data_IF_161640491867
#
_entry.id   IF_161640491867
#
_cell.length_a   1.000
_cell.length_b   1.000
_cell.length_c   1.000
_cell.angle_alpha   90.00
_cell.angle_beta   90.00
_cell.angle_gamma   90.00
#
_symmetry.space_group_name_H-M   'P 1'
#
loop_
_entity.id
_entity.type
_entity.pdbx_description
1 polymer ?
#
# COMPACT_ATOMS: atom_id res chain seq x y z
N UNK A 1 -25.92 -47.85 -21.57
CA UNK A 1 -26.04 -46.19 -21.03
C UNK A 1 -26.07 -45.27 -22.22
N UNK A 2 -26.75 -44.87 -22.29
CA UNK A 2 -27.12 -44.01 -23.81
C UNK A 2 -26.00 -42.90 -23.80
N UNK A 3 -25.37 -43.03 -24.93
CA UNK A 3 -23.94 -42.14 -25.45
C UNK A 3 -24.48 -40.44 -25.58
N UNK A 4 -25.90 -40.51 -25.83
CA UNK A 4 -26.33 -39.10 -25.56
C UNK A 4 -25.98 -37.87 -24.43
N UNK A 5 -26.23 -39.29 -23.18
CA UNK A 5 -26.05 -38.84 -22.00
C UNK A 5 -24.85 -38.45 -21.54
N UNK A 6 -23.96 -39.53 -21.84
CA UNK A 6 -22.60 -39.80 -21.58
C UNK A 6 -22.16 -38.17 -21.64
N UNK A 7 -22.23 -37.83 -23.68
CA UNK A 7 -21.88 -36.68 -23.81
C UNK A 7 -22.47 -35.69 -23.28
N UNK A 8 -23.69 -34.94 -22.73
CA UNK A 8 -24.39 -34.50 -22.05
C UNK A 8 -23.79 -34.35 -20.61
N UNK A 9 -22.64 -35.29 -19.79
CA UNK A 9 -22.10 -35.05 -18.78
C UNK A 9 -21.06 -35.01 -19.16
N UNK A 10 -20.07 -34.86 -19.78
CA UNK A 10 -18.92 -34.37 -20.37
C UNK A 10 -18.86 -32.95 -20.54
N UNK A 11 -20.03 -32.52 -21.33
CA UNK A 11 -20.07 -31.21 -21.61
C UNK A 11 -20.09 -30.23 -20.65
N UNK A 12 -21.29 -30.87 -19.33
CA UNK A 12 -21.48 -30.37 -18.34
C UNK A 12 -20.50 -29.94 -16.89
N UNK A 13 -19.59 -31.25 -17.45
CA UNK A 13 -18.83 -31.12 -16.38
C UNK A 13 -17.36 -30.34 -16.92
N UNK A 14 -17.32 -30.42 -18.18
CA UNK A 14 -16.44 -29.73 -18.74
C UNK A 14 -16.41 -28.11 -18.84
N UNK A 15 -17.85 -27.93 -19.01
CA UNK A 15 -18.19 -26.16 -18.51
C UNK A 15 -18.20 -25.78 -17.59
N UNK A 16 -18.46 -26.94 -16.05
CA UNK A 16 -18.27 -26.26 -14.62
C UNK A 16 -16.98 -26.16 -14.28
N UNK A 17 -15.75 -26.45 -14.59
CA UNK A 17 -14.18 -26.47 -14.71
C UNK A 17 -13.97 -25.41 -15.00
N UNK A 18 -14.63 -25.18 -16.43
CA UNK A 18 -14.04 -23.41 -17.06
C UNK A 18 -14.16 -22.79 -16.19
N UNK A 19 -15.89 -22.80 -16.09
CA UNK A 19 -16.53 -22.20 -15.36
C UNK A 19 -15.72 -21.62 -13.83
N UNK A 20 -15.43 -22.60 -13.40
CA UNK A 20 -15.19 -22.99 -12.05
C UNK A 20 -13.08 -21.93 -12.05
N UNK A 21 -12.84 -22.19 -13.22
CA UNK A 21 -11.30 -21.43 -13.05
C UNK A 21 -11.42 -19.83 -13.68
N UNK A 22 -12.51 -20.01 -14.31
CA UNK A 22 -12.26 -18.33 -14.21
C UNK A 22 -13.39 -17.55 -13.65
N UNK A 23 -13.75 -17.91 -12.83
CA UNK A 23 -14.01 -17.55 -11.82
C UNK A 23 -13.06 -17.34 -10.94
N UNK A 24 -12.12 -18.50 -10.52
CA UNK A 24 -11.13 -18.35 -9.27
C UNK A 24 -10.03 -17.53 -9.71
N UNK A 25 -9.59 -17.27 -11.61
CA UNK A 25 -8.82 -16.08 -11.56
C UNK A 25 -8.93 -14.72 -11.62
N UNK A 26 -10.39 -14.66 -10.92
CA UNK A 26 -11.06 -13.65 -10.84
C UNK A 26 -10.85 -12.51 -9.74
N UNK A 27 -10.65 -13.68 -8.28
CA UNK A 27 -10.06 -13.48 -7.33
C UNK A 27 -8.84 -12.63 -7.01
N UNK A 28 -9.11 -11.83 -6.21
CA UNK A 28 -7.79 -10.82 -5.91
C UNK A 28 -6.98 -11.64 -5.00
N UNK A 29 -6.16 -11.72 -5.64
CA UNK A 29 -4.55 -12.04 -4.88
C UNK A 29 -4.11 -11.77 -3.64
N UNK A 30 -4.09 -12.15 -2.42
CA UNK A 30 -3.00 -11.83 -1.84
C UNK A 30 -1.54 -11.88 -2.04
N UNK A 31 -0.82 -11.74 -3.06
CA UNK A 31 0.56 -11.97 -3.08
C UNK A 31 1.28 -10.26 -2.94
N UNK A 32 1.82 -10.55 -2.76
CA UNK A 32 3.07 -9.51 -2.57
C UNK A 32 3.29 -8.73 -4.22
N UNK A 33 3.13 -7.60 -4.73
CA UNK A 33 3.54 -7.24 -6.22
C UNK A 33 5.08 -7.30 -6.37
N UNK A 34 4.86 -7.97 -7.70
CA UNK A 34 6.58 -7.85 -7.93
C UNK A 34 7.10 -6.79 -8.81
N UNK A 35 7.97 -5.63 -8.58
CA UNK A 35 8.47 -4.76 -8.28
C UNK A 35 10.08 -4.44 -9.56
N UNK A 36 9.84 -4.48 -11.06
CA UNK A 36 10.37 -4.86 -11.60
C UNK A 36 11.64 -3.18 -11.87
N UNK A 37 12.81 -3.49 -11.15
CA UNK A 37 13.59 -2.37 -11.84
C UNK A 37 13.98 -1.68 -12.97
N UNK A 38 14.12 -0.66 -13.03
CA UNK A 38 13.98 0.68 -14.19
C UNK A 38 14.95 1.85 -13.67
N UNK A 39 16.33 1.41 -14.63
CA UNK A 39 17.34 2.61 -13.96
C UNK A 39 17.13 4.07 -14.59
N UNK A 40 15.82 4.12 -15.69
CA UNK A 40 15.64 5.21 -15.79
C UNK A 40 14.90 5.80 -14.92
N UNK A 41 14.43 5.08 -13.90
CA UNK A 41 13.43 5.75 -12.75
C UNK A 41 14.21 6.52 -11.71
N UNK A 42 14.00 7.49 -11.02
CA UNK A 42 14.76 8.07 -9.80
C UNK A 42 13.72 8.65 -8.75
N UNK A 43 13.85 7.63 -7.73
CA UNK A 43 12.72 8.67 -6.49
C UNK A 43 13.54 9.42 -6.19
N UNK A 44 12.20 10.85 -5.31
CA UNK A 44 12.91 11.50 -4.60
C UNK A 44 11.75 11.81 -3.99
N UNK A 45 12.57 12.25 -2.56
CA UNK A 45 12.28 12.52 -1.78
C UNK A 45 12.94 13.67 -0.90
N UNK A 46 12.75 14.40 -0.08
CA UNK A 46 13.19 16.14 0.45
C UNK A 46 13.35 15.46 1.80
N UNK A 47 12.57 14.96 2.66
CA UNK A 47 12.52 14.25 3.92
C UNK A 47 12.17 12.91 4.37
N UNK A 48 12.40 12.42 4.88
CA UNK A 48 12.07 11.17 5.62
C UNK A 48 11.61 10.97 6.97
N UNK A 49 11.37 11.68 7.79
CA UNK A 49 11.67 11.99 9.42
C UNK A 49 10.25 13.52 9.52
N UNK A 50 9.49 12.71 10.25
CA UNK A 50 8.42 13.59 10.30
C UNK A 50 8.08 13.86 12.24
N UNK A 51 7.74 14.52 12.99
CA UNK A 51 7.55 14.91 13.92
C UNK A 51 6.39 15.73 14.53
N UNK A 52 5.13 15.12 14.97
CA UNK A 52 3.97 16.29 15.26
C UNK A 52 3.97 16.75 16.87
N UNK A 53 5.24 16.09 17.27
CA UNK A 53 5.43 16.57 18.81
C UNK A 53 4.05 16.20 19.75
N UNK A 54 3.31 16.88 20.11
CA UNK A 54 2.10 16.79 20.89
C UNK A 54 0.99 16.18 19.95
N UNK A 55 0.49 15.18 20.69
CA UNK A 55 -0.69 14.40 19.65
C UNK A 55 -2.02 13.97 20.87
N UNK A 56 -2.54 15.01 20.74
CA UNK A 56 -4.40 15.07 21.66
C UNK A 56 -4.70 13.61 21.08
N UNK A 57 -4.42 12.45 22.54
CA UNK A 57 -5.39 10.89 22.49
C UNK A 57 -6.61 11.76 21.91
N UNK A 58 -7.65 12.51 22.47
CA UNK A 58 -9.07 12.40 22.25
C UNK A 58 -9.17 13.89 21.28
N UNK A 59 -8.31 13.87 20.13
CA UNK A 59 -8.32 15.05 19.09
C UNK A 59 -9.23 14.32 17.57
N UNK A 60 -9.09 12.90 17.70
CA UNK A 60 -9.29 12.32 16.68
C UNK A 60 -8.27 11.93 16.08
N UNK A 61 -7.64 11.32 14.59
CA UNK A 61 -6.80 10.76 14.01
C UNK A 61 -5.87 11.97 13.80
N UNK A 62 -4.77 11.80 13.60
CA UNK A 62 -3.49 12.74 12.53
C UNK A 62 -3.21 12.12 11.75
N UNK A 63 -3.01 13.30 10.50
CA UNK A 63 -2.58 13.01 9.18
C UNK A 63 -0.77 13.50 9.01
N UNK A 64 -0.37 13.11 8.10
CA UNK A 64 1.01 14.02 7.85
C UNK A 64 0.96 13.57 6.39
N UNK A 65 1.77 13.93 5.52
CA UNK A 65 1.97 13.65 3.84
C UNK A 65 3.24 14.01 3.32
N UNK A 66 4.22 12.88 3.03
CA UNK A 66 5.74 12.67 2.74
C UNK A 66 5.44 12.99 1.15
N UNK A 67 6.06 14.43 0.23
CA UNK A 67 5.98 14.40 -0.68
C UNK A 67 6.63 13.31 -1.44
N UNK A 68 6.36 12.70 -2.86
CA UNK A 68 7.05 11.65 -3.04
C UNK A 68 6.93 11.79 -4.76
N UNK A 69 8.53 12.34 -5.46
CA UNK A 69 9.00 12.51 -6.58
C UNK A 69 9.47 11.52 -7.30
N UNK A 70 9.50 11.91 -8.73
CA UNK A 70 9.79 10.66 -9.50
C UNK A 70 11.08 12.12 -10.33
N UNK A 71 12.49 12.22 -10.17
CA UNK A 71 13.40 12.48 -10.72
C UNK A 71 14.28 12.18 -12.26
N UNK A 72 13.44 11.01 -12.66
CA UNK A 72 13.83 9.80 -13.57
C UNK A 72 13.28 10.29 -14.85
N UNK A 73 13.21 10.07 -15.72
CA UNK A 73 12.73 10.26 -17.39
C UNK A 73 11.84 8.73 -17.58
N UNK A 74 11.95 7.54 -16.78
CA UNK A 74 10.96 6.47 -17.06
C UNK A 74 9.81 6.68 -15.56
N UNK A 75 8.62 6.24 -16.04
CA UNK A 75 7.61 6.32 -14.50
C UNK A 75 8.29 5.44 -13.61
N UNK A 76 8.30 5.63 -12.43
CA UNK A 76 8.54 5.60 -11.26
C UNK A 76 7.17 4.36 -10.81
N UNK A 77 7.43 3.31 -10.37
CA UNK A 77 6.43 2.23 -10.20
C UNK A 77 6.70 2.04 -8.19
N UNK A 78 5.63 2.35 -7.59
CA UNK A 78 5.87 2.18 -6.16
C UNK A 78 5.08 0.92 -5.79
N UNK A 79 4.67 0.58 -4.99
CA UNK A 79 4.02 -1.02 -4.59
C UNK A 79 4.41 -1.42 -2.83
N UNK A 80 3.59 -2.41 -2.87
CA UNK A 80 4.12 -2.99 -0.86
C UNK A 80 4.34 -2.29 -0.29
N UNK A 81 3.46 -0.65 -0.16
CA UNK A 81 3.30 0.12 0.73
C UNK A 81 2.94 -0.72 2.53
N UNK A 82 3.40 -0.44 3.21
CA UNK A 82 3.13 -1.18 4.70
C UNK A 82 3.54 -0.08 5.58
N UNK A 83 2.44 -0.29 6.98
CA UNK A 83 2.90 0.29 8.13
C UNK A 83 3.85 -0.27 9.60
N UNK A 84 4.18 -0.06 10.37
CA UNK A 84 4.51 -1.15 11.46
C UNK A 84 3.41 -1.05 12.33
N UNK A 85 2.46 -0.43 12.24
CA UNK A 85 1.45 -0.66 13.50
C UNK A 85 -0.34 -0.28 12.55
N UNK A 86 -1.01 -1.63 13.36
CA UNK A 86 -2.60 -1.30 12.64
C UNK A 86 -3.20 -0.38 12.47
N UNK A 87 -2.49 1.01 13.80
CA UNK A 87 -2.92 1.99 13.91
C UNK A 87 -2.70 2.76 13.30
N UNK A 88 -1.72 2.57 12.06
CA UNK A 88 -1.25 3.26 11.19
C UNK A 88 -1.62 3.07 9.44
N UNK A 89 -2.58 3.69 8.86
CA UNK A 89 -2.66 3.70 7.59
C UNK A 89 -1.76 4.37 6.52
N UNK A 90 -1.59 4.06 5.38
CA UNK A 90 -0.81 4.32 4.56
C UNK A 90 -1.78 4.41 2.53
N UNK A 91 -1.39 5.67 2.14
CA UNK A 91 -2.02 6.29 0.92
C UNK A 91 -1.16 6.54 -0.03
N UNK A 92 -0.79 6.25 -1.72
CA UNK A 92 -0.60 7.32 -2.39
C UNK A 92 -1.34 7.75 -3.10
N UNK A 93 -1.58 9.22 -2.81
CA UNK A 93 -2.35 10.20 -4.25
C UNK A 93 -1.59 10.76 -5.11
N UNK A 94 -1.14 10.43 -6.61
CA UNK A 94 -0.74 10.56 -7.25
C UNK A 94 -1.94 11.48 -8.58
N UNK A 95 -1.01 11.99 -9.74
CA UNK A 95 -2.48 12.33 -11.16
C UNK A 95 -2.82 11.06 -11.73
N UNK A 96 -2.36 9.43 -11.49
CA UNK A 96 -2.87 8.89 -11.82
C UNK A 96 -3.62 7.90 -10.80
N UNK A 97 -4.38 8.61 -9.90
CA UNK A 97 -5.47 7.87 -9.17
C UNK A 97 -4.35 8.07 -7.64
N UNK A 98 -5.84 7.56 -6.71
CA UNK A 98 -5.52 7.63 -5.42
C UNK A 98 -5.46 5.89 -5.10
N UNK A 99 -4.71 5.39 -4.25
CA UNK A 99 -4.65 3.89 -3.63
C UNK A 99 -5.30 3.59 -2.70
N UNK A 100 -5.62 1.95 -2.64
CA UNK A 100 -6.21 1.43 -1.36
C UNK A 100 -5.45 2.03 0.04
N UNK A 101 -5.62 2.25 1.04
CA UNK A 101 -5.63 2.41 2.23
C UNK A 101 -4.22 0.91 2.81
N UNK A 102 -3.32 1.27 2.58
CA UNK A 102 -2.56 -0.07 3.51
C UNK A 102 -2.07 -0.45 4.41
N UNK A 103 -2.14 -1.45 5.92
CA UNK A 103 -1.56 -1.31 7.17
C UNK A 103 -0.88 -2.90 7.14
N UNK A 104 -0.44 -2.72 8.19
CA UNK A 104 0.94 -3.49 8.85
C UNK A 104 0.68 -5.09 8.00
N UNK A 105 -0.66 -5.74 8.25
CA UNK A 105 -0.40 -6.87 7.82
C UNK A 105 -0.85 -7.23 6.46
N UNK A 106 -1.39 -6.29 5.31
CA UNK A 106 -1.72 -5.91 4.01
C UNK A 106 -0.72 -6.26 2.88
N UNK A 107 -1.43 -7.35 2.35
CA UNK A 107 -0.61 -7.91 0.97
C UNK A 107 -1.09 -7.47 -0.08
N UNK A 108 -0.64 -6.89 -1.50
CA UNK A 108 -1.18 -6.30 -2.30
C UNK A 108 -1.18 -6.45 -3.57
N UNK A 109 -1.21 -7.43 -4.90
CA UNK A 109 -0.67 -7.11 -6.37
C UNK A 109 -0.90 -5.24 -6.52
N UNK A 110 -1.61 -4.29 -5.89
CA UNK A 110 -1.80 -3.38 -6.13
C UNK A 110 -0.27 -2.38 -6.62
N UNK A 111 -0.41 -1.64 -7.62
CA UNK A 111 0.88 -1.09 -8.29
C UNK A 111 0.33 0.44 -8.46
N UNK A 112 1.13 1.80 -8.04
CA UNK A 112 1.13 3.01 -8.44
C UNK A 112 2.09 3.30 -9.69
N UNK A 113 1.83 4.49 -10.20
CA UNK A 113 3.04 5.12 -10.60
C UNK A 113 3.17 6.65 -10.27
N UNK A 114 4.34 7.12 -10.59
CA UNK A 114 4.81 8.47 -10.45
C UNK A 114 5.27 9.07 -11.77
N UNK A 115 4.63 9.78 -12.26
CA UNK A 115 5.36 10.12 -13.78
C UNK A 115 6.68 10.86 -13.69
N UNK A 116 7.64 11.13 -14.54
CA UNK A 116 8.47 11.80 -14.73
C UNK A 116 8.04 13.43 -14.34
N UNK A 117 8.67 14.13 -13.26
CA UNK A 117 9.00 15.37 -12.84
C UNK A 117 7.49 15.40 -12.13
N UNK A 118 6.81 14.49 -12.04
CA UNK A 118 5.22 14.06 -11.03
C UNK A 118 5.69 14.28 -9.03
N UNK A 119 5.23 14.41 -8.84
CA UNK A 119 5.79 14.79 -7.35
C UNK A 119 3.95 14.11 -6.84
N UNK A 120 3.59 12.88 -6.29
CA UNK A 120 2.49 12.08 -5.77
C UNK A 120 2.87 12.61 -3.73
N UNK A 121 1.99 12.50 -3.01
CA UNK A 121 1.83 12.56 -1.95
C UNK A 121 1.22 11.44 -0.88
N UNK A 122 2.33 10.71 -0.12
CA UNK A 122 2.25 9.55 0.34
C UNK A 122 1.51 9.46 1.80
N UNK A 123 0.47 9.59 2.21
CA UNK A 123 -0.82 10.63 3.07
C UNK A 123 -0.81 9.06 3.78
N UNK A 124 -0.43 9.62 5.36
CA UNK A 124 -0.15 8.58 6.07
C UNK A 124 -1.09 9.05 7.39
N UNK A 125 -2.21 8.56 7.96
CA UNK A 125 -2.77 8.85 8.78
C UNK A 125 -2.55 7.80 10.62
N UNK A 126 -2.56 8.26 11.48
CA UNK A 126 -2.51 7.74 12.74
C UNK A 126 -3.82 8.10 13.29
N UNK A 127 -3.96 6.68 14.37
CA UNK A 127 -5.54 6.59 14.82
C UNK A 127 -4.34 6.53 16.74
N UNK A 128 -4.44 7.79 17.51
CA UNK A 128 -3.97 7.70 18.67
C UNK A 128 -4.39 6.76 19.58
N UNK A 129 -5.84 6.72 19.53
CA UNK A 129 -7.35 6.02 20.12
C UNK A 129 -6.63 4.77 20.21
N UNK A 130 -6.34 3.22 18.72
CA UNK A 130 -6.38 2.34 18.23
C UNK A 130 -6.19 1.50 19.66
N UNK A 131 -5.26 1.87 20.79
CA UNK A 131 -5.08 1.32 21.92
C UNK A 131 -5.50 1.80 22.93
N UNK A 132 -6.57 2.37 22.91
CA UNK A 132 -7.38 3.22 24.58
C UNK A 132 -6.11 3.63 25.31
N UNK A 133 -6.61 3.97 26.42
CA UNK A 133 -6.16 5.51 27.41
C UNK A 133 -4.55 5.06 27.42
N UNK A 134 -4.31 3.70 27.19
CA UNK A 134 -2.65 2.57 27.70
C UNK A 134 -1.72 3.25 26.68
N UNK A 135 -2.44 3.57 25.09
CA UNK A 135 -1.72 4.09 24.28
C UNK A 135 -0.48 5.59 24.14
N UNK A 136 -1.17 6.10 25.67
CA UNK A 136 -1.16 7.67 25.78
C UNK A 136 0.83 7.12 26.16
N UNK A 137 1.90 8.41 25.65
CA UNK A 137 3.23 8.59 25.44
C UNK A 137 4.02 8.36 24.66
N UNK A 138 5.06 8.06 24.45
CA UNK A 138 6.07 8.01 23.15
C UNK A 138 5.89 7.25 22.17
N UNK A 139 5.48 7.69 20.88
CA UNK A 139 5.36 6.43 19.64
C UNK A 139 6.03 6.90 18.68
N UNK A 140 6.49 5.54 18.31
CA UNK A 140 6.99 5.61 16.63
C UNK A 140 6.60 5.06 15.45
N UNK A 141 6.36 5.41 14.52
CA UNK A 141 5.53 4.43 12.98
C UNK A 141 6.79 4.79 11.72
N UNK A 142 6.57 3.68 11.28
CA UNK A 142 8.12 3.47 10.41
C UNK A 142 6.63 2.85 9.14
N UNK A 143 6.58 4.01 7.95
CA UNK A 143 5.85 3.33 6.67
C UNK A 143 7.11 3.15 5.57
N UNK A 144 7.15 1.72 5.19
CA UNK A 144 8.03 1.33 3.98
C UNK A 144 7.11 1.43 3.16
N UNK A 145 7.60 1.54 1.40
CA UNK A 145 7.21 0.89 0.53
C UNK A 145 8.43 0.27 -0.76
N UNK A 146 8.33 -0.33 -1.55
CA UNK A 146 9.16 -0.41 -2.54
C UNK A 146 8.60 0.39 -4.07
N UNK A 147 10.27 0.44 -4.30
CA UNK A 147 10.06 1.26 -6.05
C UNK A 147 10.93 0.65 -6.73
N UNK A 148 10.30 1.17 -8.32
CA UNK A 148 11.67 0.63 -9.56
C UNK A 148 12.64 1.25 -9.54
N UNK A 149 13.02 2.74 -8.90
CA UNK A 149 14.42 2.69 -8.55
C UNK A 149 15.47 2.07 -8.33
N UNK A 150 16.35 1.23 -8.56
CA UNK A 150 17.15 0.44 -8.28
C UNK A 150 18.23 1.29 -7.24
N UNK A 151 18.73 2.01 -7.04
CA UNK A 151 19.37 3.08 -5.85
C UNK A 151 18.41 2.63 -4.65
N UNK A 152 17.10 2.55 -4.73
CA UNK A 152 15.90 3.30 -3.40
C UNK A 152 14.79 2.25 -3.76
N UNK A 153 15.56 0.60 -3.80
CA UNK A 153 14.40 -0.64 -4.03
C UNK A 153 13.28 -0.70 -2.95
N UNK A 154 13.51 0.05 -1.85
CA UNK A 154 13.03 -0.23 -0.34
C UNK A 154 13.33 1.18 0.12
N UNK A 155 12.56 1.75 0.51
CA UNK A 155 12.28 2.96 1.09
C UNK A 155 11.31 3.18 2.81
N UNK A 156 12.14 3.53 3.66
CA UNK A 156 11.11 4.04 4.58
C UNK A 156 10.89 5.76 5.10
N UNK A 157 9.65 5.91 5.93
CA UNK A 157 9.49 6.88 6.32
C UNK A 157 9.29 6.68 7.66
N UNK A 158 9.62 7.79 8.83
CA UNK A 158 9.60 7.46 10.61
C UNK A 158 8.59 8.57 10.69
N UNK A 159 7.74 8.05 11.55
CA UNK A 159 7.41 9.52 12.42
C UNK A 159 7.05 9.44 13.78
N UNK A 160 7.36 10.19 14.38
CA UNK A 160 7.16 10.22 16.32
C UNK A 160 6.25 11.48 16.73
N UNK A 161 6.18 10.77 17.90
CA UNK A 161 5.75 12.09 18.64
C UNK A 161 5.21 11.39 19.84
N UNK A 162 4.72 12.13 20.98
CA UNK A 162 4.10 12.03 22.10
C UNK A 162 2.61 12.41 22.28
N UNK A 163 2.14 11.04 22.46
CA UNK A 163 0.63 10.77 22.80
C UNK A 163 0.15 11.37 23.96
N UNK A 164 -0.69 12.54 24.59
CA UNK A 164 -0.86 12.94 25.52
C UNK A 164 -2.36 13.09 26.20
N UNK A 165 -2.65 12.86 27.02
CA UNK A 165 -4.04 13.30 27.06
C UNK A 165 -4.04 14.97 27.90
N UNK A 166 -4.91 15.31 26.92
CA UNK A 166 -5.80 16.44 27.22
C UNK A 166 -6.11 17.05 28.56
#
# INVERSE_FOLDING_TARGET
MNPKIIIAVIISSLGLVIGGVVLASRLPTNQKAEVVKDDSAKLFVDHQNYDWQNINYSGGVVTHSFPVGNQGTAPLTVANMKTSCMCTTVKLISTSGTSPAFAMHQQSDWKGTVQPGETAQLEIVFDPAFHGPQGVGPMERIISLETSDPLHPYVEFNLKGEVTKS
#
